data_IF_702875419679
#
_entry.id   IF_702875419679
#
_cell.length_a   1.000
_cell.length_b   1.000
_cell.length_c   1.000
_cell.angle_alpha   90.00
_cell.angle_beta   90.00
_cell.angle_gamma   90.00
#
_symmetry.space_group_name_H-M   'P 1'
#
loop_
_entity.id
_entity.type
_entity.pdbx_description
1 polymer ?
#
# COMPACT_ATOMS: atom_id res chain seq x y z
N UNK A 1 -23.52 9.53 -18.07
CA UNK A 1 -24.22 10.00 -16.72
C UNK A 1 -25.53 10.20 -16.62
N UNK A 2 -26.48 9.71 -17.82
CA UNK A 2 -27.78 10.16 -17.28
C UNK A 2 -28.32 11.69 -16.97
N UNK A 3 -27.73 12.46 -17.78
CA UNK A 3 -27.98 14.12 -18.11
C UNK A 3 -28.65 14.22 -19.94
N UNK A 4 -29.17 14.65 -20.01
CA UNK A 4 -29.96 15.53 -21.13
C UNK A 4 -29.16 16.54 -21.34
N UNK A 5 -29.06 16.81 -22.96
CA UNK A 5 -28.35 18.16 -23.36
C UNK A 5 -29.32 19.82 -22.89
N UNK A 6 -30.52 19.68 -21.98
CA UNK A 6 -30.94 20.82 -21.92
C UNK A 6 -31.19 20.45 -19.81
N UNK A 7 -30.51 19.18 -19.52
CA UNK A 7 -30.49 19.39 -18.05
C UNK A 7 -29.55 19.92 -17.17
N UNK A 8 -30.26 20.93 -15.85
CA UNK A 8 -29.16 21.56 -15.51
C UNK A 8 -28.22 20.91 -14.52
N UNK A 9 -27.32 20.75 -15.02
CA UNK A 9 -26.15 20.38 -14.59
C UNK A 9 -25.55 20.75 -13.09
N UNK A 10 -25.29 19.85 -12.08
CA UNK A 10 -24.86 20.35 -10.88
C UNK A 10 -23.50 21.50 -10.78
N UNK A 11 -23.18 22.68 -10.37
CA UNK A 11 -22.03 23.04 -10.09
C UNK A 11 -21.23 22.73 -9.68
N UNK A 12 -19.80 22.63 -10.01
CA UNK A 12 -18.41 21.89 -9.09
C UNK A 12 -18.71 22.11 -7.63
N UNK A 13 -19.06 23.05 -6.89
CA UNK A 13 -19.02 23.09 -5.57
C UNK A 13 -20.03 22.92 -4.74
N UNK A 14 -20.99 21.95 -5.66
CA UNK A 14 -22.15 21.11 -5.19
C UNK A 14 -21.61 19.76 -4.95
N UNK A 15 -20.85 19.48 -5.97
CA UNK A 15 -19.78 18.00 -5.84
C UNK A 15 -19.37 17.94 -4.90
N UNK A 16 -18.29 19.38 -5.10
CA UNK A 16 -17.16 19.53 -3.64
C UNK A 16 -17.59 19.32 -2.29
N UNK A 17 -19.41 19.91 -2.14
CA UNK A 17 -20.03 19.89 -0.75
C UNK A 17 -20.55 18.59 -0.08
N UNK A 18 -20.96 18.16 -1.54
CA UNK A 18 -21.50 16.96 -0.98
C UNK A 18 -19.97 15.91 -0.89
N UNK A 19 -19.26 15.55 -1.51
CA UNK A 19 -18.10 15.21 -0.92
C UNK A 19 -17.34 15.37 0.48
N UNK A 20 -17.41 16.51 0.62
CA UNK A 20 -17.10 16.79 2.06
C UNK A 20 -18.00 16.61 3.24
N UNK A 21 -19.83 16.52 2.87
CA UNK A 21 -20.61 16.67 3.93
C UNK A 21 -20.98 15.52 3.92
N UNK A 22 -21.20 15.01 2.92
CA UNK A 22 -21.90 13.58 3.12
C UNK A 22 -21.20 12.22 2.56
N UNK A 23 -20.31 12.30 2.57
CA UNK A 23 -18.59 10.80 1.40
C UNK A 23 -18.12 10.57 1.93
N UNK A 24 -17.12 12.01 3.08
CA UNK A 24 -16.11 11.95 3.57
C UNK A 24 -15.63 10.68 4.70
N UNK A 25 -16.73 10.30 5.01
CA UNK A 25 -17.01 9.53 6.44
C UNK A 25 -17.49 8.00 6.09
N UNK A 26 -17.71 8.03 4.34
CA UNK A 26 -18.21 7.09 3.54
C UNK A 26 -17.42 6.21 2.70
N UNK A 27 -17.09 4.91 3.16
CA UNK A 27 -16.54 4.06 2.16
C UNK A 27 -17.07 4.06 0.87
N UNK A 28 -17.92 5.19 0.04
CA UNK A 28 -18.10 4.93 -1.36
C UNK A 28 -17.53 5.02 -2.16
N UNK A 29 -16.55 5.85 -2.08
CA UNK A 29 -15.65 5.31 -3.36
C UNK A 29 -15.19 4.39 -3.15
N UNK A 30 -14.51 3.97 -2.57
CA UNK A 30 -13.90 2.52 -2.34
C UNK A 30 -14.53 1.74 -2.70
N UNK A 31 -15.74 1.47 -2.52
CA UNK A 31 -17.28 0.71 -2.63
C UNK A 31 -17.03 0.22 -4.45
N UNK A 32 -17.38 1.94 -5.03
CA UNK A 32 -17.72 2.25 -6.10
C UNK A 32 -16.62 1.69 -7.13
N UNK A 33 -15.18 2.39 -6.75
CA UNK A 33 -14.29 2.00 -7.45
C UNK A 33 -13.82 0.20 -7.32
N UNK A 34 -13.85 -0.58 -6.28
CA UNK A 34 -13.94 -1.99 -6.05
C UNK A 34 -15.35 -2.53 -6.77
N UNK A 35 -16.12 -2.22 -7.23
CA UNK A 35 -17.11 -2.31 -7.97
C UNK A 35 -16.72 -2.43 -9.48
N UNK A 36 -16.38 -1.85 -9.80
CA UNK A 36 -15.19 -1.32 -11.15
C UNK A 36 -14.80 -2.56 -11.41
N UNK A 37 -13.59 -2.65 -10.73
CA UNK A 37 -12.98 -3.01 -10.85
C UNK A 37 -13.00 -4.93 -10.63
N UNK A 38 -14.23 -5.18 -9.98
CA UNK A 38 -15.31 -5.90 -9.96
C UNK A 38 -15.90 -6.89 -11.56
N UNK A 39 -16.65 -6.00 -12.18
CA UNK A 39 -17.10 -5.61 -13.53
C UNK A 39 -15.71 -5.85 -14.68
N UNK A 40 -14.91 -5.04 -14.21
CA UNK A 40 -13.40 -5.55 -15.41
C UNK A 40 -12.95 -6.94 -15.09
N UNK A 41 -13.24 -7.56 -13.81
CA UNK A 41 -12.53 -8.78 -14.03
C UNK A 41 -13.94 -9.90 -14.55
N UNK A 42 -14.90 -9.85 -14.39
CA UNK A 42 -15.88 -10.42 -14.81
C UNK A 42 -16.42 -9.92 -16.61
N UNK A 43 -16.01 -8.72 -16.63
CA UNK A 43 -15.23 -8.83 -18.42
C UNK A 43 -14.15 -9.34 -18.57
N UNK A 44 -13.18 -9.73 -18.17
CA UNK A 44 -12.41 -10.92 -18.79
C UNK A 44 -10.59 -9.70 -19.43
N UNK A 45 -11.33 -8.25 -18.69
CA UNK A 45 -10.47 -6.99 -18.78
C UNK A 45 -9.24 -7.30 -17.70
N UNK A 46 -9.50 -8.07 -16.76
CA UNK A 46 -8.25 -8.30 -15.85
C UNK A 46 -8.09 -9.77 -15.53
N UNK A 47 -6.55 -10.11 -15.56
CA UNK A 47 -6.48 -11.65 -15.61
C UNK A 47 -5.96 -12.04 -14.42
N UNK A 48 -5.32 -10.86 -14.23
CA UNK A 48 -3.84 -10.86 -13.08
C UNK A 48 -3.00 -11.70 -13.24
N UNK A 49 -2.41 -12.22 -14.56
CA UNK A 49 -1.38 -13.01 -15.17
C UNK A 49 0.28 -11.91 -15.13
N UNK A 50 -0.32 -10.69 -15.21
CA UNK A 50 1.24 -9.97 -15.10
C UNK A 50 0.63 -8.28 -14.55
N UNK A 51 0.77 -8.22 -13.49
CA UNK A 51 0.51 -7.14 -12.68
C UNK A 51 1.74 -5.84 -12.29
N UNK A 52 2.00 -4.81 -11.91
CA UNK A 52 2.63 -4.01 -11.63
C UNK A 52 2.43 -3.29 -10.02
N UNK A 53 3.20 -3.17 -9.01
CA UNK A 53 2.88 -2.07 -8.10
C UNK A 53 4.07 -1.22 -8.08
N UNK A 54 4.07 -0.10 -8.03
CA UNK A 54 4.88 1.11 -7.27
C UNK A 54 4.11 1.59 -6.30
N UNK A 55 4.81 2.42 -5.36
CA UNK A 55 4.62 3.14 -3.89
C UNK A 55 5.10 4.80 -4.59
N UNK A 56 4.15 5.75 -4.56
CA UNK A 56 3.99 7.39 -4.42
C UNK A 56 4.16 8.05 -3.56
N UNK A 57 5.06 8.95 -3.23
CA UNK A 57 5.11 9.79 -2.08
C UNK A 57 3.97 10.92 -2.34
N UNK A 58 2.75 11.30 -1.88
CA UNK A 58 1.68 12.29 -1.77
C UNK A 58 2.46 13.51 -0.43
N UNK A 59 2.46 14.46 -1.09
CA UNK A 59 2.95 15.84 -0.04
C UNK A 59 1.96 16.24 0.49
N UNK A 60 1.58 16.71 1.91
CA UNK A 60 0.54 16.56 2.76
C UNK A 60 0.61 18.62 2.21
N UNK A 61 -0.81 18.73 2.77
CA UNK A 61 -0.76 20.45 2.28
C UNK A 61 -0.50 21.04 4.11
N UNK A 62 0.52 21.19 4.47
CA UNK A 62 0.58 21.48 6.09
C UNK A 62 1.80 22.23 6.07
N UNK A 63 1.72 23.30 7.30
CA UNK A 63 2.49 24.83 6.98
C UNK A 63 3.74 23.67 7.93
N UNK A 64 4.71 24.25 7.99
CA UNK A 64 5.89 23.57 9.56
C UNK A 64 5.63 24.32 10.54
N UNK A 65 4.83 25.10 10.79
CA UNK A 65 4.68 25.83 12.34
C UNK A 65 3.58 24.69 12.95
N UNK A 66 2.86 23.89 12.24
CA UNK A 66 1.83 22.95 12.29
C UNK A 66 2.69 21.58 12.68
N UNK A 67 3.77 21.32 12.35
CA UNK A 67 4.49 20.13 12.59
C UNK A 67 4.43 19.97 14.23
N UNK A 68 4.33 18.70 14.67
CA UNK A 68 4.01 18.03 15.98
C UNK A 68 5.10 16.66 16.03
N UNK A 69 5.41 16.35 17.24
CA UNK A 69 6.24 14.83 17.60
C UNK A 69 4.93 14.53 18.51
N UNK A 70 4.55 13.06 17.94
CA UNK A 70 3.78 12.54 18.98
C UNK A 70 4.26 10.90 18.99
N UNK A 71 4.00 10.57 20.61
CA UNK A 71 4.25 9.25 20.82
C UNK A 71 3.60 8.42 20.19
N UNK A 72 4.00 7.03 19.30
CA UNK A 72 2.52 6.33 18.95
C UNK A 72 3.19 4.56 19.58
N UNK A 73 2.21 4.03 19.80
CA UNK A 73 2.09 2.37 20.04
C UNK A 73 1.85 1.98 18.27
N UNK A 74 3.51 1.42 18.08
CA UNK A 74 3.43 0.49 16.97
C UNK A 74 3.14 -1.02 16.90
N UNK A 75 2.34 -1.60 16.25
CA UNK A 75 1.95 -3.13 17.40
C UNK A 75 2.50 -4.07 16.14
N UNK A 76 3.20 -3.85 15.37
CA UNK A 76 3.48 -4.74 14.52
C UNK A 76 5.04 -4.35 13.92
N UNK A 77 6.12 -5.72 14.19
CA UNK A 77 7.00 -5.30 13.38
C UNK A 77 6.77 -6.19 12.14
N UNK A 78 7.88 -6.25 10.94
CA UNK A 78 7.65 -6.86 9.59
C UNK A 78 7.70 -8.60 9.82
N UNK A 79 8.27 -8.97 10.88
CA UNK A 79 8.37 -10.52 11.43
C UNK A 79 7.19 -10.57 12.17
N UNK A 80 6.60 -10.07 12.69
CA UNK A 80 5.17 -10.62 13.24
C UNK A 80 4.41 -10.61 12.13
N UNK A 81 4.06 -9.92 11.16
CA UNK A 81 3.53 -9.67 10.28
C UNK A 81 3.24 -11.03 9.01
N UNK A 82 4.75 -11.17 8.86
CA UNK A 82 5.07 -12.40 8.04
C UNK A 82 5.00 -13.50 8.74
N UNK A 83 5.06 -13.60 10.14
CA UNK A 83 4.79 -14.82 10.91
C UNK A 83 3.02 -15.20 10.83
N UNK A 84 2.19 -13.87 10.54
CA UNK A 84 1.01 -14.17 10.41
C UNK A 84 0.18 -14.29 9.17
N UNK A 85 1.16 -13.98 8.66
CA UNK A 85 0.59 -14.75 7.19
C UNK A 85 1.00 -16.37 6.92
N UNK A 86 1.65 -16.73 7.57
CA UNK A 86 2.83 -18.09 7.51
C UNK A 86 1.98 -18.87 8.31
N UNK A 87 0.63 -19.89 7.72
CA UNK A 87 -0.23 -20.73 8.42
C UNK A 87 0.50 -21.62 9.19
N UNK A 88 1.16 -22.09 7.89
CA UNK A 88 1.62 -23.73 8.44
C UNK A 88 3.16 -23.40 9.88
N UNK A 89 3.69 -22.53 10.02
CA UNK A 89 4.15 -22.31 11.12
C UNK A 89 2.88 -22.24 12.31
N UNK A 90 2.22 -21.23 12.01
CA UNK A 90 1.12 -20.98 13.04
C UNK A 90 1.00 -22.42 13.64
N UNK A 91 0.38 -23.46 12.85
CA UNK A 91 -0.20 -24.80 12.95
C UNK A 91 1.09 -25.81 13.42
N UNK A 92 1.87 -25.64 13.88
CA UNK A 92 3.02 -26.24 14.22
C UNK A 92 2.94 -26.43 15.67
N UNK A 93 3.03 -28.06 16.42
CA UNK A 93 2.98 -28.09 17.54
C UNK A 93 4.09 -27.58 18.66
N UNK A 94 3.78 -26.58 19.43
CA UNK A 94 4.78 -26.09 19.99
C UNK A 94 5.49 -24.61 19.43
N UNK A 95 5.07 -24.15 18.39
CA UNK A 95 4.84 -23.13 17.91
C UNK A 95 4.29 -21.75 19.28
N UNK A 96 5.31 -20.66 19.64
CA UNK A 96 4.95 -19.81 20.62
C UNK A 96 4.86 -18.33 19.49
N UNK A 97 3.62 -18.38 18.95
CA UNK A 97 3.89 -16.91 18.48
C UNK A 97 4.53 -16.14 19.89
N UNK A 98 5.50 -15.13 19.25
CA UNK A 98 6.43 -14.04 19.25
C UNK A 98 5.52 -13.06 19.98
N UNK A 99 5.50 -12.61 21.41
CA UNK A 99 4.53 -11.92 21.85
C UNK A 99 4.73 -10.27 21.14
N UNK A 100 3.64 -9.87 20.97
CA UNK A 100 3.62 -8.81 20.21
C UNK A 100 4.09 -7.69 20.79
N UNK A 101 5.44 -6.92 19.85
CA UNK A 101 6.28 -6.05 21.23
C UNK A 101 5.91 -4.39 20.81
N UNK A 102 4.87 -4.42 21.64
CA UNK A 102 4.76 -2.86 21.53
C UNK A 102 6.02 -1.99 21.57
N UNK A 103 6.05 -1.69 20.36
CA UNK A 103 7.35 -0.30 20.44
C UNK A 103 6.72 1.28 20.26
N UNK A 104 7.31 1.60 21.38
CA UNK A 104 6.62 3.36 21.52
C UNK A 104 7.87 3.78 20.42
N UNK A 105 7.77 4.77 19.47
CA UNK A 105 8.21 5.55 18.41
C UNK A 105 7.42 6.97 18.60
N UNK A 106 8.40 7.73 18.51
CA UNK A 106 8.08 9.16 17.85
C UNK A 106 7.91 9.50 16.38
N UNK A 107 6.83 9.63 16.22
CA UNK A 107 6.42 10.55 15.04
C UNK A 107 6.07 11.35 14.69
N UNK A 108 7.18 12.41 13.47
CA UNK A 108 6.31 13.46 12.82
C UNK A 108 5.49 13.50 12.11
N UNK A 109 4.35 14.32 12.66
CA UNK A 109 2.98 14.43 11.85
C UNK A 109 2.75 16.02 12.18
N UNK A 110 1.63 16.63 11.69
CA UNK A 110 0.85 18.02 11.44
C UNK A 110 -0.07 17.60 12.15
N UNK A 111 -0.53 18.81 13.25
CA UNK A 111 -1.70 19.12 14.18
C UNK A 111 -2.65 19.37 13.20
N UNK A 112 -2.62 20.17 11.68
CA UNK A 112 -4.07 20.04 10.95
C UNK A 112 -4.19 18.87 10.42
N UNK A 113 -3.10 17.87 10.16
CA UNK A 113 -3.30 16.80 9.47
C UNK A 113 -2.87 15.65 10.09
N UNK A 114 -3.94 14.96 10.70
CA UNK A 114 -2.75 14.22 12.26
C UNK A 114 -2.56 12.97 11.50
N UNK A 115 -3.32 12.35 10.43
CA UNK A 115 -2.75 10.67 10.23
C UNK A 115 -2.17 11.36 8.92
N UNK A 116 -1.08 12.62 8.53
CA UNK A 116 0.08 12.55 7.90
C UNK A 116 1.52 12.10 8.88
N UNK A 117 2.28 11.91 7.43
CA UNK A 117 3.21 11.14 8.64
C UNK A 117 4.82 11.79 8.01
N UNK A 118 5.99 12.38 8.60
CA UNK A 118 7.09 12.40 7.92
C UNK A 118 8.10 11.39 7.53
N UNK A 119 8.57 11.65 5.92
CA UNK A 119 9.51 10.58 4.85
C UNK A 119 11.05 12.03 5.28
N UNK A 120 12.23 11.10 5.13
CA UNK A 120 13.17 11.93 4.68
C UNK A 120 13.76 10.52 3.59
N UNK A 121 13.73 10.00 2.79
CA UNK A 121 14.34 9.14 2.23
C UNK A 121 14.41 9.03 0.53
N UNK A 122 15.84 9.37 0.37
CA UNK A 122 15.91 9.73 -1.22
C UNK A 122 15.62 11.10 -1.67
N UNK A 123 14.91 10.93 -2.73
CA UNK A 123 13.96 12.22 -3.12
C UNK A 123 12.91 12.81 -2.31
N UNK A 124 12.35 11.54 -1.71
CA UNK A 124 11.03 11.74 -0.92
C UNK A 124 11.43 12.63 0.68
N UNK A 125 10.81 13.76 0.79
CA UNK A 125 11.19 14.46 1.95
C UNK A 125 9.87 15.67 2.56
N UNK A 126 9.90 15.23 3.60
CA UNK A 126 8.30 16.52 4.24
C UNK A 126 7.15 15.52 4.65
N UNK A 127 6.21 16.30 5.06
CA UNK A 127 5.11 15.33 5.93
C UNK A 127 4.35 15.13 4.70
N UNK A 128 3.61 13.73 4.67
CA UNK A 128 3.06 13.54 3.60
C UNK A 128 2.17 12.17 3.84
N UNK A 129 1.97 11.31 2.72
CA UNK A 129 1.37 9.97 2.58
C UNK A 129 2.28 8.70 1.69
N UNK A 130 2.18 7.86 1.61
CA UNK A 130 3.01 6.90 1.15
C UNK A 130 1.61 6.12 0.30
N UNK A 131 1.19 6.38 -1.64
CA UNK A 131 0.04 5.57 -1.80
C UNK A 131 1.21 4.46 -2.49
N UNK A 132 0.16 2.80 -2.27
CA UNK A 132 0.72 1.99 -2.98
C UNK A 132 0.04 1.88 -4.13
N UNK A 133 -0.18 1.66 -5.42
CA UNK A 133 -1.18 1.38 -6.43
C UNK A 133 -0.65 0.03 -6.64
N UNK A 134 -1.88 -0.96 -7.47
CA UNK A 134 -1.46 -1.89 -8.58
C UNK A 134 -2.16 -1.92 -9.93
N UNK A 135 -1.37 -2.10 -11.13
CA UNK A 135 -2.38 -2.68 -12.25
C UNK A 135 -2.21 -3.38 -12.64
N UNK A 136 -3.18 -4.22 -13.30
CA UNK A 136 -2.84 -5.36 -14.62
C UNK A 136 -2.69 -4.41 -15.89
N UNK A 137 -1.58 -5.68 -15.90
CA UNK A 137 -0.90 -4.85 -17.46
C UNK A 137 -1.47 -4.99 -18.97
N UNK A 138 -2.08 -5.86 -18.53
CA UNK A 138 -2.75 -6.66 -19.99
C UNK A 138 -3.37 -5.48 -20.64
N UNK A 139 -4.26 -4.52 -19.76
CA UNK A 139 -5.22 -3.34 -20.19
C UNK A 139 -4.82 -1.88 -19.54
N UNK A 140 -4.16 -2.01 -18.35
CA UNK A 140 -3.35 -0.49 -18.02
C UNK A 140 -4.52 -0.67 -16.81
N UNK A 141 -5.26 -1.33 -16.39
CA UNK A 141 -6.59 -1.26 -15.13
C UNK A 141 -6.16 -1.12 -14.11
N UNK A 142 -6.34 -0.17 -13.07
CA UNK A 142 -5.75 0.10 -11.50
C UNK A 142 -6.62 -1.05 -11.17
N UNK A 143 -6.18 -1.48 -10.25
CA UNK A 143 -6.86 -2.68 -9.53
C UNK A 143 -6.85 -2.53 -8.35
N UNK A 144 -6.12 -1.70 -7.28
CA UNK A 144 -5.58 -1.14 -5.94
C UNK A 144 -5.70 -0.04 -5.68
N UNK A 145 -5.62 0.80 -4.92
CA UNK A 145 -5.14 2.06 -4.40
C UNK A 145 -5.14 2.03 -3.22
N UNK A 146 -4.07 2.44 -2.25
CA UNK A 146 -4.11 2.59 -0.89
C UNK A 146 -3.21 3.67 -0.52
N UNK A 147 -3.71 4.12 0.73
CA UNK A 147 -3.13 5.34 0.89
C UNK A 147 -2.44 5.37 2.50
N UNK A 148 -1.04 5.42 2.68
CA UNK A 148 -0.76 5.16 4.19
C UNK A 148 -0.08 6.68 4.79
N UNK A 149 -0.04 6.70 6.27
CA UNK A 149 1.00 7.50 6.30
C UNK A 149 2.20 7.47 5.88
N UNK A 150 3.18 8.31 5.30
CA UNK A 150 4.49 8.49 4.89
C UNK A 150 5.64 8.21 5.81
N UNK A 151 5.24 7.44 7.04
CA UNK A 151 6.49 7.23 8.21
C UNK A 151 6.45 5.74 8.50
N UNK A 152 5.48 5.07 7.58
CA UNK A 152 5.35 3.75 7.60
C UNK A 152 6.15 3.16 6.22
N UNK A 153 7.02 2.11 6.55
CA UNK A 153 7.45 1.06 5.87
C UNK A 153 6.81 0.45 4.17
N UNK A 154 7.69 0.84 3.30
CA UNK A 154 6.79 0.94 2.01
C UNK A 154 6.79 -1.09 2.22
N UNK A 155 8.07 -1.48 2.54
CA UNK A 155 7.80 -2.86 2.56
C UNK A 155 6.85 -4.05 3.08
N UNK A 156 6.01 -3.39 4.44
CA UNK A 156 5.29 -3.84 5.16
C UNK A 156 4.00 -3.24 4.20
N UNK A 157 3.99 -1.84 3.83
CA UNK A 157 2.77 -1.47 3.28
C UNK A 157 2.35 -2.23 1.73
N UNK A 158 3.32 -2.17 0.63
CA UNK A 158 3.32 -3.23 -0.32
C UNK A 158 2.51 -4.31 -0.06
N UNK A 159 2.79 -5.53 1.20
CA UNK A 159 2.21 -6.95 1.38
C UNK A 159 1.07 -6.75 1.88
N UNK A 160 0.81 -5.73 2.54
CA UNK A 160 -0.97 -5.51 3.75
C UNK A 160 -1.81 -5.40 2.15
N UNK A 161 -1.36 -4.26 1.07
CA UNK A 161 -1.80 -3.78 -0.22
C UNK A 161 -2.43 -4.47 -0.87
N UNK A 162 -1.34 -5.78 -1.05
CA UNK A 162 -1.30 -6.80 -2.01
C UNK A 162 -2.30 -8.14 -1.22
N UNK A 163 -2.30 -8.60 0.20
CA UNK A 163 -3.30 -9.24 0.48
C UNK A 163 -4.42 -8.90 1.12
N UNK A 164 -4.76 -7.47 0.75
CA UNK A 164 -5.91 -6.68 0.76
C UNK A 164 -6.75 -7.08 -0.40
N UNK A 165 -6.09 -6.70 -1.87
CA UNK A 165 -6.83 -7.23 -2.96
C UNK A 165 -6.48 -8.60 -3.14
N UNK A 166 -6.24 -9.54 -3.15
CA UNK A 166 -6.27 -11.05 -2.79
C UNK A 166 -7.85 -11.59 -1.95
N UNK A 167 -7.94 -10.91 -0.91
CA UNK A 167 -8.92 -10.85 -0.04
C UNK A 167 -10.73 -10.46 -0.71
N UNK A 168 -10.20 -9.68 -1.42
CA UNK A 168 -11.30 -9.13 -2.21
C UNK A 168 -11.68 -9.66 -3.72
N UNK A 169 -10.68 -10.31 -3.79
CA UNK A 169 -10.70 -11.50 -5.12
C UNK A 169 -10.55 -11.11 -6.42
N UNK A 170 -9.57 -10.07 -6.29
CA UNK A 170 -8.81 -9.62 -7.32
C UNK A 170 -7.30 -10.65 -7.88
N UNK A 171 -7.60 -11.10 -8.95
CA UNK A 171 -6.65 -12.39 -9.52
C UNK A 171 -5.24 -11.97 -9.43
N UNK A 172 -4.04 -12.45 -8.54
CA UNK A 172 -2.65 -12.23 -8.66
C UNK A 172 -1.76 -12.65 -9.02
N UNK A 173 -1.28 -13.44 -10.15
CA UNK A 173 -0.21 -14.66 -10.25
C UNK A 173 0.86 -14.07 -10.04
N UNK A 174 1.06 -13.22 -10.74
CA UNK A 174 2.67 -12.33 -10.97
C UNK A 174 2.68 -11.00 -11.01
N UNK A 175 3.89 -10.61 -10.20
CA UNK A 175 3.68 -9.36 -9.77
C UNK A 175 5.09 -8.72 -10.29
N UNK A 176 5.12 -7.24 -11.13
CA UNK A 176 6.41 -6.69 -11.09
C UNK A 176 6.58 -5.61 -9.70
N UNK A 177 7.61 -5.09 -9.45
CA UNK A 177 8.05 -4.39 -8.13
C UNK A 177 9.40 -3.72 -8.59
N UNK A 178 9.70 -2.48 -8.53
CA UNK A 178 11.11 -1.79 -8.46
C UNK A 178 12.13 -2.39 -7.16
N UNK A 179 13.04 -2.09 -8.08
CA UNK A 179 14.14 -2.03 -6.83
C UNK A 179 14.08 -1.94 -5.39
N UNK A 180 13.12 -0.96 -5.13
CA UNK A 180 12.96 -0.86 -3.48
C UNK A 180 12.15 -0.97 -2.90
N UNK A 181 11.60 -2.55 -3.45
CA UNK A 181 11.32 -3.48 -2.58
C UNK A 181 12.43 -4.89 -2.75
N UNK A 182 13.51 -4.86 -2.86
CA UNK A 182 14.06 -6.02 -2.82
C UNK A 182 14.70 -5.88 -1.81
N UNK A 183 14.05 -7.01 -0.66
CA UNK A 183 14.45 -7.78 0.80
C UNK A 183 13.82 -8.56 0.90
N UNK A 184 14.49 -9.71 1.54
CA UNK A 184 14.09 -10.62 2.02
C UNK A 184 12.43 -11.21 1.98
N UNK A 185 11.91 -9.96 3.17
CA UNK A 185 10.58 -10.20 3.88
C UNK A 185 9.84 -9.58 2.46
N UNK A 186 9.96 -8.91 1.48
CA UNK A 186 9.02 -8.85 0.27
C UNK A 186 9.21 -10.13 -0.21
N UNK A 187 10.06 -10.90 -0.50
CA UNK A 187 10.05 -11.93 -1.06
C UNK A 187 9.35 -13.19 -0.46
N UNK A 188 9.32 -13.12 0.66
CA UNK A 188 8.79 -14.32 1.87
C UNK A 188 7.15 -13.97 1.56
N UNK A 189 6.89 -12.61 2.15
CA UNK A 189 5.36 -12.39 1.98
C UNK A 189 5.07 -12.82 0.66
N UNK A 190 5.66 -12.02 -0.54
CA UNK A 190 5.04 -12.99 -1.68
C UNK A 190 5.12 -14.17 -2.14
N UNK A 191 5.72 -15.08 -1.88
CA UNK A 191 5.48 -16.44 -1.58
C UNK A 191 4.52 -16.99 -0.82
N UNK A 192 4.50 -16.72 0.38
CA UNK A 192 2.91 -16.56 1.52
C UNK A 192 1.68 -16.34 0.50
N UNK A 193 1.98 -15.01 -0.05
CA UNK A 193 0.93 -14.64 -0.84
C UNK A 193 0.48 -15.63 -1.94
N UNK A 194 1.22 -16.60 -2.57
CA UNK A 194 1.22 -17.30 -3.95
C UNK A 194 1.65 -16.48 -5.16
N UNK A 195 2.03 -15.58 -5.28
CA UNK A 195 2.70 -14.90 -5.93
C UNK A 195 4.21 -14.63 -6.70
N UNK A 196 4.27 -14.68 -7.56
CA UNK A 196 5.73 -14.69 -8.34
C UNK A 196 5.96 -13.39 -8.16
N UNK A 197 6.96 -13.28 -7.73
CA UNK A 197 7.33 -11.50 -7.70
C UNK A 197 8.86 -11.51 -8.62
N UNK A 198 8.80 -10.57 -9.66
CA UNK A 198 9.89 -10.52 -10.48
C UNK A 198 10.32 -8.82 -9.97
N UNK A 199 11.03 -8.39 -9.36
CA UNK A 199 12.37 -7.49 -8.06
C UNK A 199 13.76 -7.22 -9.05
N UNK A 200 13.85 -6.35 -9.30
CA UNK A 200 15.35 -6.46 -10.25
C UNK A 200 16.43 -6.22 -8.56
N UNK A 201 17.42 -7.38 -8.95
CA UNK A 201 18.03 -7.72 -7.78
C UNK A 201 18.86 -6.18 -7.51
N UNK A 202 19.76 -5.49 -6.75
CA UNK A 202 20.44 -4.67 -6.02
C UNK A 202 21.50 -4.87 -6.15
N UNK A 203 22.57 -4.30 -7.12
CA UNK A 203 23.68 -4.19 -7.19
C UNK A 203 24.57 -3.62 -7.01
N UNK A 204 25.36 -4.47 -5.92
CA UNK A 204 26.03 -4.14 -4.93
C UNK A 204 27.56 -3.51 -5.46
N UNK A 205 28.20 -2.65 -5.07
CA UNK A 205 28.83 -2.04 -5.85
C UNK A 205 31.15 -2.57 -5.46
N UNK A 206 30.27 -3.30 -4.63
CA UNK A 206 31.93 -4.40 -4.36
C UNK A 206 30.63 -5.70 -4.24
N UNK A 207 31.64 -6.19 -5.53
CA UNK A 207 31.70 -7.95 -5.84
C UNK A 207 32.11 -8.95 -4.35
N UNK A 208 30.75 -9.85 -4.61
CA UNK A 208 30.77 -10.78 -3.55
C UNK A 208 31.77 -11.63 -3.23
N UNK A 209 32.85 -12.14 -3.92
CA UNK A 209 34.25 -12.04 -3.59
C UNK A 209 35.11 -11.03 -2.40
N UNK A 210 34.38 -10.50 -2.11
CA UNK A 210 35.60 -9.45 -1.18
C UNK A 210 34.74 -10.04 0.06
N UNK A 211 33.97 -10.91 0.48
CA UNK A 211 33.20 -11.39 1.45
C UNK A 211 33.60 -12.99 1.76
N UNK A 212 34.02 -13.65 0.79
CA UNK A 212 34.61 -14.67 0.64
C UNK A 212 32.55 -15.81 0.71
N UNK A 213 31.86 -15.63 -0.06
CA UNK A 213 30.77 -15.86 -0.44
C UNK A 213 31.12 -16.56 -1.89
N UNK A 214 31.46 -17.74 -2.41
CA UNK A 214 31.97 -18.27 -3.57
C UNK A 214 30.11 -19.02 -4.20
#
# INVERSE_FOLDING_TARGET
CGFELDDTIPNHSTFSKTRTRKWQQSDLFQKAFYEIVKQCIDGGLIDGEAMAADGSYIPANVSRESWINVEIEVEQSMQSYLDSLDEELSNQPGFKKPPTKIVRKCRTTSQTDPDSGYINHGSKRGIGYLMEATVDCKHGILTGVDVYSANEKESVLILRHLERQINLGIPMSRLALDRGYETGAVHRGLELLGIIGYIPAIQFSNPPEKYGFS
#
